data_IF_005502841819
#
_entry.id   IF_005502841819
#
_cell.length_a   1.000
_cell.length_b   1.000
_cell.length_c   1.000
_cell.angle_alpha   90.00
_cell.angle_beta   90.00
_cell.angle_gamma   90.00
#
_symmetry.space_group_name_H-M   'P 1'
#
loop_
_entity.id
_entity.type
_entity.pdbx_description
1 polymer ?
#
# COMPACT_ATOMS: atom_id res chain seq x y z
N UNK A 1 37.87 -12.80 -0.97
CA UNK A 1 36.35 -13.25 -1.24
C UNK A 1 35.78 -13.38 0.24
N UNK A 2 34.31 -13.02 0.54
CA UNK A 2 33.78 -13.38 1.85
C UNK A 2 32.86 -14.40 1.56
N UNK A 3 32.98 -15.93 2.41
CA UNK A 3 31.94 -16.86 2.12
C UNK A 3 30.85 -16.26 2.89
N UNK A 4 29.91 -16.62 1.46
CA UNK A 4 28.51 -16.80 1.89
C UNK A 4 28.14 -18.08 2.92
N UNK A 5 27.32 -17.54 3.75
CA UNK A 5 27.32 -18.35 5.14
C UNK A 5 25.89 -19.22 4.09
N UNK A 6 26.53 -20.84 4.54
CA UNK A 6 25.55 -21.82 4.48
C UNK A 6 24.32 -21.95 4.93
N UNK A 7 23.53 -21.88 3.97
CA UNK A 7 21.94 -22.20 4.16
C UNK A 7 21.42 -23.53 4.78
N UNK A 8 21.66 -23.40 6.22
CA UNK A 8 20.62 -24.01 6.95
C UNK A 8 19.86 -25.24 6.65
N UNK A 9 20.00 -26.21 6.14
CA UNK A 9 18.60 -26.82 5.31
C UNK A 9 17.71 -27.90 6.36
N UNK A 10 18.22 -28.01 7.61
CA UNK A 10 17.23 -28.74 8.67
C UNK A 10 16.20 -28.62 8.88
N UNK A 11 15.28 -28.79 8.27
CA UNK A 11 14.04 -29.31 8.92
C UNK A 11 13.99 -29.32 10.85
N UNK A 12 13.98 -28.16 11.41
CA UNK A 12 14.27 -28.44 12.64
C UNK A 12 12.78 -28.93 12.95
N UNK A 13 11.96 -30.06 13.87
CA UNK A 13 10.94 -30.21 13.69
C UNK A 13 10.45 -29.42 14.79
N UNK A 14 9.01 -28.82 14.41
CA UNK A 14 8.63 -27.70 15.47
C UNK A 14 8.43 -28.59 16.34
N UNK A 15 8.55 -28.37 17.83
CA UNK A 15 9.00 -29.48 19.06
C UNK A 15 7.24 -29.37 19.09
N UNK A 16 6.27 -29.64 19.00
CA UNK A 16 4.87 -30.14 19.27
C UNK A 16 4.63 -30.00 20.33
N UNK A 17 5.45 -30.56 21.33
CA UNK A 17 5.47 -30.72 23.11
C UNK A 17 6.04 -29.55 23.33
N UNK A 18 6.35 -28.04 23.17
CA UNK A 18 6.80 -26.99 23.88
C UNK A 18 5.34 -26.90 24.88
N UNK A 19 5.51 -27.40 26.27
CA UNK A 19 4.64 -26.97 27.35
C UNK A 19 4.03 -25.83 27.21
N UNK A 20 2.52 -25.69 27.78
CA UNK A 20 2.10 -24.85 27.80
C UNK A 20 2.40 -23.49 29.27
N UNK A 21 3.53 -24.26 29.56
CA UNK A 21 4.76 -23.55 30.60
C UNK A 21 5.75 -22.57 29.89
N UNK A 22 5.49 -21.55 30.41
CA UNK A 22 6.19 -20.28 29.85
C UNK A 22 5.83 -20.19 28.22
N UNK A 23 4.69 -18.95 28.03
CA UNK A 23 4.60 -18.56 26.77
C UNK A 23 5.69 -17.53 26.61
N UNK A 24 6.57 -17.64 25.54
CA UNK A 24 7.48 -16.47 25.36
C UNK A 24 7.19 -15.00 25.27
N UNK A 25 7.24 -14.13 25.79
CA UNK A 25 6.53 -12.59 26.00
C UNK A 25 5.90 -12.52 24.46
N UNK A 26 6.90 -12.59 23.31
CA UNK A 26 6.36 -12.34 21.60
C UNK A 26 6.74 -13.54 20.90
N UNK A 27 5.26 -13.52 19.70
CA UNK A 27 5.40 -13.94 18.73
C UNK A 27 6.26 -13.83 17.87
N UNK A 28 7.68 -14.55 17.42
CA UNK A 28 8.29 -14.40 16.41
C UNK A 28 8.24 -15.08 15.27
N UNK A 29 8.09 -14.33 13.81
CA UNK A 29 8.27 -15.09 12.71
C UNK A 29 9.84 -14.34 11.80
N UNK A 30 9.74 -15.67 11.65
CA UNK A 30 11.14 -15.51 10.66
C UNK A 30 11.43 -15.75 9.21
N UNK A 31 12.09 -14.51 8.45
CA UNK A 31 12.22 -15.03 7.02
C UNK A 31 12.99 -16.10 6.68
N UNK A 32 13.31 -16.70 5.04
CA UNK A 32 13.87 -17.51 4.82
C UNK A 32 15.40 -17.83 5.12
N UNK A 33 15.73 -17.14 5.88
CA UNK A 33 17.53 -16.71 6.22
C UNK A 33 17.49 -16.96 7.67
N UNK A 34 16.19 -16.97 8.36
CA UNK A 34 16.49 -16.97 10.07
C UNK A 34 16.33 -15.56 10.54
N UNK A 35 16.32 -14.77 9.89
CA UNK A 35 15.82 -12.92 10.59
C UNK A 35 14.32 -12.92 10.59
N UNK A 36 14.81 -12.16 11.97
CA UNK A 36 13.55 -11.71 12.51
C UNK A 36 12.47 -10.66 11.41
N UNK A 37 11.48 -11.26 10.63
CA UNK A 37 10.62 -10.82 9.81
C UNK A 37 9.51 -10.14 10.29
N UNK A 38 9.09 -10.42 11.40
CA UNK A 38 7.88 -9.95 12.07
C UNK A 38 7.56 -10.47 13.48
N UNK A 39 7.46 -9.55 14.19
CA UNK A 39 7.05 -9.62 15.98
C UNK A 39 5.94 -8.89 16.23
N UNK A 40 4.89 -9.62 17.35
CA UNK A 40 4.24 -9.73 18.04
C UNK A 40 3.92 -9.56 19.75
N UNK A 41 3.69 -8.64 20.23
CA UNK A 41 4.06 -8.18 21.80
C UNK A 41 2.68 -9.00 22.66
N UNK A 42 2.55 -10.35 23.25
CA UNK A 42 1.94 -11.21 24.07
C UNK A 42 0.67 -10.11 24.74
N UNK A 43 1.27 -9.28 25.41
CA UNK A 43 0.86 -8.11 26.07
C UNK A 43 -0.20 -7.12 25.62
N UNK A 44 -0.14 -7.39 24.33
CA UNK A 44 -1.36 -6.77 23.71
C UNK A 44 -2.64 -7.94 23.21
N UNK A 45 -2.64 -9.14 24.18
CA UNK A 45 -3.68 -9.67 24.67
C UNK A 45 -4.41 -9.83 26.14
N UNK A 46 -3.72 -8.58 26.56
CA UNK A 46 -4.20 -8.73 27.91
C UNK A 46 -5.85 -8.83 28.15
N UNK A 47 -6.24 -9.44 29.06
CA UNK A 47 -8.00 -9.85 29.64
C UNK A 47 -8.19 -11.49 28.83
N UNK A 48 -7.16 -12.08 28.34
CA UNK A 48 -7.93 -13.14 27.59
C UNK A 48 -7.59 -14.13 28.75
N UNK A 49 -8.56 -15.52 29.00
CA UNK A 49 -7.40 -15.95 30.06
C UNK A 49 -6.20 -17.22 29.60
N UNK A 50 -5.59 -17.30 30.54
CA UNK A 50 -4.48 -17.88 30.10
C UNK A 50 -4.20 -18.70 28.80
N UNK A 51 -4.80 -19.98 29.61
CA UNK A 51 -4.91 -21.62 29.16
C UNK A 51 -5.35 -20.81 27.41
N UNK A 52 -6.62 -19.89 27.05
CA UNK A 52 -7.20 -19.38 25.93
C UNK A 52 -5.99 -18.51 25.30
N UNK A 53 -5.35 -18.01 25.67
CA UNK A 53 -4.47 -17.26 24.87
C UNK A 53 -3.47 -18.25 24.25
N UNK A 54 -2.66 -19.43 25.64
CA UNK A 54 -1.72 -20.12 24.81
C UNK A 54 -2.22 -20.68 24.06
N UNK A 55 -3.48 -21.35 24.04
CA UNK A 55 -3.87 -22.43 22.47
C UNK A 55 -4.11 -21.20 21.32
N UNK A 56 -4.83 -20.08 21.20
CA UNK A 56 -5.04 -19.27 19.98
C UNK A 56 -3.51 -18.48 19.21
N UNK A 57 -2.81 -18.42 20.64
CA UNK A 57 -1.15 -18.16 19.72
C UNK A 57 -0.26 -18.83 19.83
N UNK A 58 -0.52 -20.05 19.50
CA UNK A 58 -0.20 -21.48 19.06
C UNK A 58 -0.83 -21.43 17.68
N UNK A 59 -1.87 -21.73 17.42
CA UNK A 59 -3.01 -21.70 16.70
C UNK A 59 -2.61 -20.67 15.36
N UNK A 60 -1.96 -19.44 15.93
CA UNK A 60 -1.80 -18.27 15.40
C UNK A 60 0.01 -18.75 14.37
N UNK A 61 0.58 -18.74 15.72
CA UNK A 61 2.12 -19.34 15.13
C UNK A 61 2.24 -19.98 14.23
N UNK A 62 1.42 -21.56 14.16
CA UNK A 62 1.69 -22.60 13.29
C UNK A 62 0.88 -22.45 11.89
N UNK A 63 -0.44 -22.15 12.26
CA UNK A 63 -1.28 -21.10 10.73
C UNK A 63 -0.73 -20.40 9.97
N UNK A 64 0.01 -19.64 10.19
CA UNK A 64 0.61 -18.03 9.77
C UNK A 64 1.88 -18.48 9.59
N UNK A 65 2.71 -19.65 9.93
CA UNK A 65 4.35 -19.79 9.63
C UNK A 65 4.57 -19.47 8.16
N UNK A 66 3.80 -19.68 7.33
CA UNK A 66 4.03 -19.62 6.00
C UNK A 66 3.21 -18.31 5.43
N UNK A 67 2.10 -17.26 6.16
CA UNK A 67 1.28 -16.29 5.49
C UNK A 67 2.38 -15.13 5.58
N UNK A 68 1.31 -14.27 4.48
CA UNK A 68 1.80 -12.97 4.59
C UNK A 68 2.14 -11.87 5.42
N UNK A 69 2.89 -11.25 5.79
CA UNK A 69 2.90 -10.54 6.41
C UNK A 69 1.82 -9.53 7.41
N UNK A 70 1.30 -8.85 5.84
CA UNK A 70 0.00 -8.68 6.05
C UNK A 70 -1.34 -9.25 6.66
N UNK A 71 -1.63 -10.23 6.08
CA UNK A 71 -2.24 -11.62 6.55
C UNK A 71 -1.95 -12.06 8.16
N UNK A 72 -0.61 -11.87 8.50
CA UNK A 72 -0.42 -11.99 9.97
C UNK A 72 -1.17 -10.79 10.89
N UNK A 73 -0.58 -9.45 10.11
CA UNK A 73 -1.00 -7.88 10.94
C UNK A 73 -2.27 -8.16 11.29
N UNK A 74 -3.20 -8.58 10.23
CA UNK A 74 -4.71 -8.58 10.36
C UNK A 74 -5.26 -9.47 10.82
N UNK A 75 -4.32 -10.81 11.07
CA UNK A 75 -5.07 -11.60 11.99
C UNK A 75 -5.06 -11.30 13.63
N UNK A 76 -3.66 -10.82 13.67
CA UNK A 76 -3.19 -10.28 15.08
C UNK A 76 -4.26 -9.54 15.40
N UNK A 77 -4.46 -7.83 14.84
CA UNK A 77 -5.84 -7.70 15.18
C UNK A 77 -6.92 -7.94 15.58
N UNK A 78 -7.66 -9.21 14.89
CA UNK A 78 -8.64 -9.75 15.23
C UNK A 78 -8.21 -10.17 16.59
N UNK A 79 -6.98 -10.74 16.93
CA UNK A 79 -6.88 -11.70 17.90
C UNK A 79 -6.82 -10.50 19.50
N UNK A 80 -6.71 -9.23 19.08
CA UNK A 80 -6.68 -7.99 20.01
C UNK A 80 -8.04 -7.63 19.99
N UNK A 81 -8.89 -7.61 19.16
CA UNK A 81 -10.49 -7.41 19.20
C UNK A 81 -10.93 -7.99 20.45
N UNK A 82 -10.86 -9.21 20.00
CA UNK A 82 -11.34 -10.65 20.96
C UNK A 82 -10.58 -10.05 22.59
N UNK A 83 -9.58 -9.90 22.47
CA UNK A 83 -8.81 -9.76 23.61
C UNK A 83 -9.30 -8.53 24.63
N UNK A 84 -9.69 -7.43 24.23
CA UNK A 84 -10.24 -6.26 24.29
C UNK A 84 -12.04 -6.54 24.90
N UNK A 85 -12.68 -7.33 23.94
CA UNK A 85 -14.22 -7.61 24.32
C UNK A 85 -14.22 -8.59 25.99
N UNK A 86 -12.94 -9.35 26.16
CA UNK A 86 -13.00 -10.36 27.00
C UNK A 86 -12.02 -9.64 28.40
N UNK A 87 -11.89 -8.40 28.28
CA UNK A 87 -11.04 -7.90 29.39
C UNK A 87 -11.79 -7.32 30.81
N UNK A 88 -12.69 -7.08 30.42
CA UNK A 88 -14.03 -6.79 31.02
C UNK A 88 -14.98 -7.92 31.53
N UNK A 89 -14.95 -8.87 31.12
CA UNK A 89 -16.01 -10.50 30.98
C UNK A 89 -14.87 -11.16 32.60
N UNK A 90 -16.12 -11.72 33.34
CA UNK A 90 -16.09 -12.40 34.34
C UNK A 90 -16.08 -13.78 34.47
N UNK A 91 -17.28 -13.78 33.37
CA UNK A 91 -18.12 -14.91 32.82
C UNK A 91 -17.23 -16.22 31.63
N UNK A 92 -15.80 -15.54 31.54
CA UNK A 92 -14.79 -16.40 30.52
C UNK A 92 -13.56 -16.63 31.36
N UNK A 93 -13.28 -17.64 31.79
CA UNK A 93 -12.32 -17.94 32.85
C UNK A 93 -11.54 -19.31 31.95
N UNK A 94 -11.81 -19.48 31.56
CA UNK A 94 -11.02 -21.03 30.62
C UNK A 94 -11.10 -20.80 28.97
N UNK A 95 -10.10 -21.52 28.64
CA UNK A 95 -10.58 -22.02 26.86
C UNK A 95 -11.68 -22.37 26.55
N UNK A 96 -12.43 -23.49 27.48
CA UNK A 96 -13.62 -24.39 27.61
C UNK A 96 -15.09 -23.11 26.92
N UNK A 97 -14.43 -21.85 27.91
CA UNK A 97 -15.75 -21.10 27.98
C UNK A 97 -16.18 -20.78 25.85
N UNK A 98 -14.99 -20.45 25.36
CA UNK A 98 -14.82 -19.95 23.85
C UNK A 98 -16.08 -21.09 23.40
N UNK A 99 -17.32 -20.43 23.08
CA UNK A 99 -18.28 -21.27 22.71
C UNK A 99 -19.13 -20.56 21.31
N UNK A 100 -20.20 -21.19 20.63
CA UNK A 100 -20.80 -20.25 19.92
C UNK A 100 -21.48 -18.59 20.56
N UNK A 101 -22.12 -19.68 22.04
CA UNK A 101 -22.68 -18.50 22.49
C UNK A 101 -21.61 -16.85 22.69
N UNK A 102 -20.65 -16.91 23.24
CA UNK A 102 -19.67 -16.17 23.51
C UNK A 102 -19.23 -15.58 21.93
N UNK A 103 -18.97 -16.17 20.81
CA UNK A 103 -18.75 -15.88 19.66
C UNK A 103 -19.82 -14.55 19.20
N UNK A 104 -21.47 -15.07 19.31
CA UNK A 104 -22.37 -14.22 19.16
C UNK A 104 -22.41 -12.92 20.24
N UNK A 105 -21.63 -12.76 21.37
CA UNK A 105 -21.89 -12.28 22.54
C UNK A 105 -20.86 -10.62 21.67
N UNK A 106 -19.44 -11.27 20.99
CA UNK A 106 -18.12 -10.83 20.32
C UNK A 106 -19.08 -9.91 19.28
N UNK A 107 -19.37 -10.83 18.50
CA UNK A 107 -19.82 -10.37 17.38
C UNK A 107 -21.11 -9.09 17.30
N UNK A 108 -21.63 -8.83 18.43
CA UNK A 108 -22.52 -8.20 19.30
C UNK A 108 -22.27 -6.81 19.36
N UNK A 109 -21.32 -7.13 20.57
CA UNK A 109 -19.84 -6.04 20.48
C UNK A 109 -19.21 -5.13 19.67
N UNK A 110 -18.60 -6.00 18.94
CA UNK A 110 -18.60 -4.99 17.61
C UNK A 110 -19.47 -4.51 17.10
N UNK A 111 -20.67 -4.66 16.76
CA UNK A 111 -21.41 -4.14 16.25
C UNK A 111 -22.06 -2.79 16.40
N UNK A 112 -22.16 -2.94 18.22
CA UNK A 112 -22.33 -1.85 18.90
C UNK A 112 -21.57 -0.49 19.19
N UNK A 113 -20.00 -1.12 19.05
CA UNK A 113 -18.96 -0.21 18.62
C UNK A 113 -18.36 0.92 17.84
N UNK A 114 -19.29 1.99 18.35
CA UNK A 114 -19.37 3.24 17.10
C UNK A 114 -18.17 3.73 16.94
N UNK A 115 -16.55 3.85 18.02
CA UNK A 115 -15.76 4.29 17.22
C UNK A 115 -15.12 4.33 15.83
N UNK A 116 -15.59 3.07 15.16
CA UNK A 116 -15.25 3.35 13.93
C UNK A 116 -16.57 2.65 13.28
N UNK A 117 -16.86 3.16 11.96
CA UNK A 117 -18.64 2.85 11.33
C UNK A 117 -17.95 1.67 9.97
N UNK A 118 -18.10 0.55 10.82
CA UNK A 118 -17.86 -0.54 9.90
C UNK A 118 -18.91 -0.92 9.74
N UNK A 119 -18.84 -1.28 8.23
CA UNK A 119 -20.33 -2.04 7.65
C UNK A 119 -20.12 -3.46 8.28
N UNK A 120 -21.43 -4.14 8.09
CA UNK A 120 -21.34 -5.68 8.58
C UNK A 120 -20.84 -6.47 7.88
N UNK A 121 -20.12 -5.94 6.61
CA UNK A 121 -19.35 -7.13 6.07
C UNK A 121 -18.09 -6.96 6.70
N UNK A 122 -17.32 -5.84 6.90
CA UNK A 122 -16.39 -5.23 7.40
C UNK A 122 -16.06 -6.47 8.85
N UNK A 123 -17.05 -6.45 9.62
CA UNK A 123 -17.27 -7.29 10.98
C UNK A 123 -17.07 -8.53 10.59
N UNK A 124 -17.76 -8.87 9.34
CA UNK A 124 -17.68 -10.15 9.27
C UNK A 124 -16.49 -10.86 8.27
N UNK A 125 -15.87 -10.00 8.05
CA UNK A 125 -14.63 -10.22 7.45
C UNK A 125 -13.36 -10.07 8.58
N UNK A 126 -13.95 -9.70 9.52
CA UNK A 126 -12.91 -9.10 10.73
C UNK A 126 -13.17 -10.78 11.82
N UNK A 127 -13.82 -11.34 11.74
CA UNK A 127 -14.39 -12.49 12.50
C UNK A 127 -13.97 -13.74 12.24
N UNK A 128 -14.00 -13.81 10.52
CA UNK A 128 -13.42 -14.53 10.19
C UNK A 128 -12.01 -14.90 9.52
N UNK A 129 -11.18 -13.72 10.10
CA UNK A 129 -9.87 -14.00 10.32
C UNK A 129 -9.67 -14.58 11.62
N UNK A 130 -10.56 -15.34 12.46
CA UNK A 130 -10.22 -16.24 13.55
C UNK A 130 -10.48 -16.84 13.69
N UNK A 131 -11.63 -17.69 12.15
CA UNK A 131 -11.91 -19.10 11.99
C UNK A 131 -11.06 -19.98 11.97
N UNK A 132 -9.90 -20.05 11.19
CA UNK A 132 -8.67 -20.86 10.92
C UNK A 132 -7.53 -20.91 12.03
N UNK A 133 -8.33 -19.92 13.20
CA UNK A 133 -7.41 -20.56 14.61
C UNK A 133 -8.31 -21.17 15.55
N UNK A 134 -9.53 -20.61 15.51
CA UNK A 134 -10.50 -21.38 16.48
C UNK A 134 -10.87 -22.55 15.99
N UNK A 135 -10.81 -23.41 14.24
CA UNK A 135 -10.81 -24.43 13.59
C UNK A 135 -9.37 -25.00 14.31
N UNK A 136 -8.26 -24.75 14.19
CA UNK A 136 -6.88 -25.37 14.86
C UNK A 136 -6.70 -25.41 15.65
N UNK A 137 -7.55 -24.44 16.86
CA UNK A 137 -7.12 -24.41 18.35
C UNK A 137 -8.13 -25.82 18.79
N UNK A 138 -9.57 -25.89 18.29
CA UNK A 138 -10.48 -26.87 18.43
C UNK A 138 -9.71 -29.04 18.36
N UNK A 139 -9.40 -28.48 17.50
CA UNK A 139 -8.34 -29.61 16.46
C UNK A 139 -7.40 -29.96 17.50
N UNK A 140 -6.37 -29.38 17.55
CA UNK A 140 -5.59 -29.40 18.31
C UNK A 140 -5.64 -30.24 19.78
N UNK A 141 -6.86 -29.52 20.66
CA UNK A 141 -6.83 -29.24 22.24
C UNK A 141 -8.51 -30.15 22.30
N UNK A 142 -8.86 -31.59 21.94
CA UNK A 142 -9.77 -31.88 21.49
C UNK A 142 -10.48 -32.56 23.37
N UNK A 143 -9.56 -32.09 24.26
CA UNK A 143 -9.97 -32.53 25.63
C UNK A 143 -10.68 -31.39 26.14
N UNK A 144 -10.35 -30.23 25.48
CA UNK A 144 -10.45 -28.91 26.22
C UNK A 144 -11.85 -28.26 25.48
N UNK A 145 -11.85 -28.76 24.28
CA UNK A 145 -13.09 -27.87 23.38
C UNK A 145 -14.69 -28.84 23.56
N UNK A 146 -14.08 -30.26 23.67
CA UNK A 146 -15.38 -31.18 23.71
C UNK A 146 -15.67 -32.16 22.40
N UNK A 147 -14.49 -31.26 21.34
CA UNK A 147 -14.69 -31.78 19.81
C UNK A 147 -14.28 -30.73 18.98
N UNK A 148 -14.44 -31.02 17.63
CA UNK A 148 -14.28 -29.89 16.72
C UNK A 148 -15.02 -28.92 16.70
N UNK A 149 -15.09 -27.63 16.99
CA UNK A 149 -15.19 -26.26 17.15
C UNK A 149 -15.17 -25.21 15.56
N UNK A 150 -16.50 -24.75 15.02
CA UNK A 150 -16.18 -23.74 13.77
C UNK A 150 -17.20 -22.64 14.14
N UNK A 151 -16.67 -21.13 13.65
CA UNK A 151 -17.63 -20.57 14.18
C UNK A 151 -18.63 -20.20 13.24
N UNK A 152 -19.67 -19.89 13.61
CA UNK A 152 -20.64 -19.92 12.81
C UNK A 152 -21.17 -19.06 12.12
N UNK A 153 -21.56 -19.59 10.43
CA UNK A 153 -21.89 -18.99 9.06
C UNK A 153 -22.65 -17.83 9.24
N UNK A 154 -22.98 -17.64 10.00
CA UNK A 154 -24.11 -16.64 9.87
C UNK A 154 -23.90 -15.40 11.29
N UNK A 155 -22.78 -15.29 11.85
CA UNK A 155 -22.44 -14.40 13.31
C UNK A 155 -23.33 -13.19 12.30
N UNK A 156 -23.20 -12.19 11.28
CA UNK A 156 -23.37 -11.20 10.69
C UNK A 156 -24.97 -11.27 9.50
N UNK A 157 -26.26 -11.25 10.08
CA UNK A 157 -26.96 -11.62 9.19
C UNK A 157 -26.83 -10.63 7.91
N UNK A 158 -27.33 -10.56 6.94
CA UNK A 158 -27.79 -9.81 5.43
C UNK A 158 -25.73 -8.94 4.85
N UNK A 159 -25.01 -9.75 5.71
CA UNK A 159 -23.61 -9.08 5.70
C UNK A 159 -23.13 -8.71 3.84
N UNK A 160 -23.85 -9.91 3.22
CA UNK A 160 -24.29 -10.24 1.93
C UNK A 160 -24.73 -8.96 1.10
N UNK A 161 -26.09 -8.70 1.86
CA UNK A 161 -27.37 -7.74 0.98
C UNK A 161 -26.91 -6.75 1.22
N UNK A 162 -26.37 -6.20 2.01
CA UNK A 162 -25.48 -4.46 2.06
C UNK A 162 -24.74 -4.41 1.36
N UNK A 163 -24.19 -5.26 0.41
CA UNK A 163 -23.51 -4.52 -0.98
C UNK A 163 -24.28 -3.49 -1.98
N UNK A 164 -24.52 -2.18 -1.49
CA UNK A 164 -24.46 -1.45 -1.97
C UNK A 164 -23.79 -1.67 -3.29
N UNK A 165 -24.21 -1.65 -4.47
CA UNK A 165 -23.45 -2.22 -6.12
C UNK A 165 -22.58 -0.40 -6.03
N UNK A 166 -21.10 -0.56 -5.95
CA UNK A 166 -20.16 0.16 -6.03
C UNK A 166 -20.35 1.06 -7.47
N UNK A 167 -20.87 1.99 -7.23
CA UNK A 167 -20.47 3.59 -8.54
C UNK A 167 -19.69 2.70 -9.40
N UNK A 168 -19.92 1.82 -10.66
CA UNK A 168 -19.07 1.81 -11.77
C UNK A 168 -18.94 3.19 -12.41
N UNK A 169 -17.20 3.11 -13.02
CA UNK A 169 -17.48 4.05 -13.88
C UNK A 169 -17.94 3.79 -15.42
N UNK A 170 -18.36 4.62 -16.03
CA UNK A 170 -19.10 4.44 -17.38
C UNK A 170 -17.77 3.75 -17.99
N UNK A 171 -18.15 3.41 -19.89
CA UNK A 171 -17.36 2.82 -20.68
C UNK A 171 -16.49 4.75 -20.83
N UNK A 172 -17.50 6.16 -21.15
CA UNK A 172 -17.37 7.38 -21.60
C UNK A 172 -16.31 7.67 -20.09
N UNK A 173 -16.25 7.26 -18.97
CA UNK A 173 -15.41 7.70 -17.86
C UNK A 173 -14.01 7.22 -17.86
N UNK A 174 -14.19 5.74 -18.35
CA UNK A 174 -12.61 4.91 -18.19
C UNK A 174 -12.20 5.72 -19.74
N UNK A 175 -12.38 5.81 -20.74
CA UNK A 175 -12.23 6.25 -22.06
C UNK A 175 -11.55 8.10 -21.83
N UNK A 176 -12.18 8.66 -20.84
CA UNK A 176 -11.59 9.86 -20.70
C UNK A 176 -10.64 9.97 -19.54
N UNK A 177 -10.93 9.09 -18.61
CA UNK A 177 -9.28 8.81 -17.74
C UNK A 177 -8.38 8.53 -18.33
N UNK A 178 -8.52 7.46 -19.43
CA UNK A 178 -7.20 6.86 -20.08
C UNK A 178 -6.85 8.01 -21.18
N UNK A 179 -7.58 8.93 -22.00
CA UNK A 179 -7.42 10.06 -22.34
C UNK A 179 -6.16 11.14 -21.88
N UNK A 180 -6.78 10.95 -20.38
CA UNK A 180 -6.38 12.20 -19.54
C UNK A 180 -4.82 11.44 -19.47
N UNK A 181 -4.60 10.12 -18.45
CA UNK A 181 -3.79 9.73 -18.42
C UNK A 181 -2.30 9.62 -19.44
N UNK A 182 -3.00 9.43 -20.96
CA UNK A 182 -1.96 9.51 -22.27
C UNK A 182 -1.25 11.10 -22.29
N UNK A 183 -2.04 11.93 -22.06
CA UNK A 183 -1.72 13.32 -22.06
C UNK A 183 -0.52 13.48 -21.13
N UNK A 184 -0.30 13.29 -20.10
CA UNK A 184 0.35 13.15 -19.34
C UNK A 184 1.52 12.23 -19.39
N UNK A 185 1.22 11.18 -19.75
CA UNK A 185 2.44 10.12 -20.20
C UNK A 185 3.22 10.10 -21.16
N UNK A 186 3.00 11.36 -22.04
CA UNK A 186 3.66 11.97 -23.19
C UNK A 186 4.49 12.84 -22.72
N UNK A 187 3.52 13.89 -22.24
CA UNK A 187 4.39 14.87 -21.58
C UNK A 187 5.84 14.54 -20.34
N UNK A 188 5.51 13.79 -19.88
CA UNK A 188 6.14 12.89 -19.13
C UNK A 188 7.55 12.02 -19.91
N UNK A 189 7.00 11.49 -20.94
CA UNK A 189 7.79 11.19 -21.41
C UNK A 189 9.04 11.85 -22.41
N UNK A 190 8.17 12.65 -23.08
CA UNK A 190 8.92 14.14 -23.47
C UNK A 190 9.82 14.21 -22.85
N UNK A 191 9.46 15.04 -21.25
CA UNK A 191 10.27 15.80 -21.10
C UNK A 191 11.52 14.71 -19.77
N UNK A 192 11.26 13.68 -19.96
CA UNK A 192 12.45 12.56 -19.90
C UNK A 192 13.36 12.88 -21.01
N UNK A 193 12.85 12.60 -22.30
CA UNK A 193 13.74 12.26 -23.29
C UNK A 193 14.56 13.51 -23.72
N UNK A 194 13.99 14.68 -23.55
CA UNK A 194 14.47 15.73 -23.55
C UNK A 194 16.10 16.09 -22.25
N UNK A 195 15.45 15.59 -21.33
CA UNK A 195 16.66 15.64 -20.05
C UNK A 195 17.53 14.53 -20.40
N UNK A 196 17.59 13.77 -20.89
CA UNK A 196 18.47 12.20 -21.40
C UNK A 196 19.20 12.99 -22.54
N UNK A 197 18.96 13.75 -23.52
CA UNK A 197 19.28 14.29 -24.63
C UNK A 197 20.50 15.20 -24.17
N UNK A 198 19.86 16.15 -23.26
CA UNK A 198 20.76 17.05 -22.28
C UNK A 198 21.98 16.57 -21.68
N UNK A 199 21.44 15.49 -20.93
CA UNK A 199 22.66 14.42 -19.87
C UNK A 199 23.59 13.80 -21.08
N UNK A 200 23.56 13.29 -22.17
CA UNK A 200 24.11 12.73 -22.95
C UNK A 200 25.32 13.73 -23.66
N UNK A 201 25.19 15.21 -23.95
CA UNK A 201 26.15 15.87 -23.97
C UNK A 201 27.33 15.77 -23.40
N UNK A 202 28.48 15.75 -24.41
CA UNK A 202 29.90 15.87 -24.04
C UNK A 202 30.24 17.20 -23.01
N UNK A 203 30.28 17.95 -23.96
CA UNK A 203 30.27 19.33 -23.00
C UNK A 203 29.16 19.84 -22.25
N UNK A 204 29.35 21.16 -21.17
CA UNK A 204 28.07 21.39 -21.10
C UNK A 204 27.57 22.44 -21.69
N UNK A 205 25.89 22.10 -22.21
CA UNK A 205 25.62 23.69 -22.34
C UNK A 205 26.17 24.78 -22.06
N UNK A 206 26.17 26.34 -23.13
CA UNK A 206 26.45 27.08 -22.90
C UNK A 206 25.85 28.17 -21.56
N UNK A 207 26.34 29.31 -20.97
CA UNK A 207 25.97 29.99 -20.33
C UNK A 207 24.72 31.02 -21.00
N UNK A 208 23.29 31.29 -20.58
CA UNK A 208 22.92 32.53 -20.80
C UNK A 208 23.25 33.90 -20.61
N UNK A 209 23.00 34.74 -21.15
CA UNK A 209 23.53 36.08 -20.71
C UNK A 209 22.45 36.46 -19.30
N UNK A 210 21.81 35.78 -18.64
CA UNK A 210 21.30 36.24 -17.08
C UNK A 210 21.35 34.39 -16.65
N UNK A 211 22.73 34.04 -16.28
CA UNK A 211 22.75 32.97 -15.38
C UNK A 211 23.21 31.63 -16.01
N UNK A 212 22.41 30.63 -15.40
CA UNK A 212 23.04 29.18 -16.20
C UNK A 212 22.25 28.54 -16.85
N UNK A 213 21.13 29.07 -17.04
CA UNK A 213 20.29 28.26 -18.08
C UNK A 213 19.41 26.99 -17.50
N UNK A 214 18.58 26.37 -18.38
CA UNK A 214 17.90 25.23 -18.05
C UNK A 214 18.97 24.21 -18.28
N UNK A 215 19.13 24.06 -19.45
CA UNK A 215 19.46 22.69 -20.02
C UNK A 215 21.03 22.89 -19.53
N UNK A 216 22.26 23.44 -18.93
CA UNK A 216 23.31 23.45 -18.39
C UNK A 216 22.96 22.93 -17.10
N UNK A 217 22.04 23.45 -16.44
CA UNK A 217 21.67 22.90 -14.57
C UNK A 217 20.79 21.58 -14.87
N UNK A 218 20.63 21.26 -16.23
CA UNK A 218 20.02 19.66 -16.41
C UNK A 218 21.45 18.85 -16.29
N UNK A 219 22.00 19.06 -17.32
CA UNK A 219 23.45 18.74 -17.20
C UNK A 219 24.30 18.50 -16.50
N UNK A 220 24.84 19.57 -15.39
CA UNK A 220 25.37 19.60 -14.04
C UNK A 220 24.61 18.93 -12.90
N UNK A 221 23.24 19.04 -12.79
CA UNK A 221 22.51 18.16 -12.09
C UNK A 221 22.34 16.67 -11.81
N UNK A 222 22.66 15.98 -13.19
CA UNK A 222 22.68 14.85 -13.56
C UNK A 222 23.84 14.46 -13.05
N UNK A 223 24.98 14.43 -13.65
CA UNK A 223 26.46 14.18 -13.17
C UNK A 223 26.84 14.19 -11.39
N UNK A 224 25.90 15.30 -10.48
CA UNK A 224 26.24 15.43 -9.30
C UNK A 224 25.45 14.41 -8.86
N UNK A 225 24.19 13.82 -9.13
CA UNK A 225 23.21 12.91 -8.59
C UNK A 225 23.35 11.36 -9.54
N UNK A 226 24.50 11.11 -10.09
CA UNK A 226 24.74 10.44 -10.72
C UNK A 226 23.69 9.43 -11.96
N UNK A 227 23.65 10.43 -12.60
CA UNK A 227 21.97 9.91 -13.05
C UNK A 227 20.56 9.95 -12.44
N UNK A 228 20.55 10.06 -11.42
CA UNK A 228 19.22 10.56 -10.92
C UNK A 228 18.94 11.84 -10.02
N UNK A 229 18.08 12.39 -9.94
CA UNK A 229 18.42 13.96 -9.57
C UNK A 229 19.50 13.61 -7.74
N UNK A 230 20.13 14.65 -7.89
CA UNK A 230 21.20 14.95 -6.59
C UNK A 230 20.46 15.29 -5.29
N UNK A 231 20.99 14.67 -4.22
CA UNK A 231 21.00 15.30 -3.01
C UNK A 231 21.50 16.49 -2.38
N UNK A 232 20.52 16.95 -1.52
CA UNK A 232 21.35 18.64 -1.17
C UNK A 232 23.29 18.53 -1.24
N UNK A 233 23.49 17.65 -0.36
CA UNK A 233 24.88 17.03 0.06
C UNK A 233 25.68 17.25 -1.43
N UNK A 234 25.05 15.97 -2.62
CA UNK A 234 26.07 16.20 -3.98
C UNK A 234 25.81 17.49 -4.69
N UNK A 235 24.52 18.22 -4.53
CA UNK A 235 25.05 19.33 -4.75
C UNK A 235 25.90 20.57 -4.43
N UNK A 236 25.83 20.54 -2.86
CA UNK A 236 26.82 21.36 -2.47
C UNK A 236 28.04 21.09 -3.20
N UNK A 237 28.69 19.71 -3.29
CA UNK A 237 30.05 18.94 -3.35
C UNK A 237 30.20 19.24 -5.25
N UNK A 238 29.12 19.96 -5.61
CA UNK A 238 29.45 20.53 -6.85
C UNK A 238 29.08 21.70 -7.46
N UNK A 239 29.37 22.62 -6.03
CA UNK A 239 28.84 23.87 -6.63
C UNK A 239 27.79 24.45 -6.53
N UNK A 240 26.40 23.31 -6.29
CA UNK A 240 25.34 23.88 -6.81
C UNK A 240 24.21 24.40 -5.75
N UNK A 241 24.02 25.26 -6.17
CA UNK A 241 23.38 26.50 -4.83
C UNK A 241 21.83 25.76 -5.13
N UNK A 242 21.05 25.80 -3.51
CA UNK A 242 19.54 25.37 -3.93
C UNK A 242 18.92 26.37 -4.78
N UNK A 243 19.22 27.86 -4.63
CA UNK A 243 18.10 28.65 -5.54
C UNK A 243 17.98 28.82 -6.36
N UNK A 244 19.07 28.32 -7.07
CA UNK A 244 19.03 27.70 -8.71
C UNK A 244 18.20 27.08 -9.40
N UNK A 245 17.66 26.32 -8.42
CA UNK A 245 16.39 25.05 -8.35
C UNK A 245 14.82 26.19 -8.58
N UNK A 246 14.93 27.02 -7.72
CA UNK A 246 13.80 27.65 -6.99
C UNK A 246 12.84 27.87 -8.69
N UNK A 247 14.09 28.50 -9.95
CA UNK A 247 13.95 29.49 -11.33
C UNK A 247 12.79 28.00 -11.75
N UNK A 248 12.90 26.93 -11.54
CA UNK A 248 12.62 25.58 -12.73
C UNK A 248 12.26 24.54 -11.60
N UNK A 249 11.19 24.84 -11.02
CA UNK A 249 10.10 24.20 -10.24
C UNK A 249 10.96 23.29 -8.99
N UNK A 250 12.23 23.52 -8.28
CA UNK A 250 12.56 22.96 -7.51
C UNK A 250 13.11 21.55 -7.93
N UNK A 251 13.74 20.74 -6.66
CA UNK A 251 14.10 19.76 -6.79
C UNK A 251 13.63 18.51 -8.07
N UNK A 252 12.01 18.70 -7.57
CA UNK A 252 10.85 17.69 -8.33
C UNK A 252 10.67 18.07 -9.68
N UNK A 253 10.84 19.53 -10.33
CA UNK A 253 10.94 19.68 -11.33
C UNK A 253 11.75 19.04 -12.51
N UNK A 254 12.62 19.49 -11.58
CA UNK A 254 14.14 18.85 -12.13
C UNK A 254 13.78 16.93 -12.20
N UNK A 255 13.77 15.97 -11.39
CA UNK A 255 14.17 15.26 -11.28
C UNK A 255 13.05 14.48 -12.72
N UNK A 256 12.09 15.10 -13.40
CA UNK A 256 11.33 14.18 -14.59
C UNK A 256 12.00 13.90 -15.47
N UNK A 257 13.53 14.79 -15.42
CA UNK A 257 14.19 15.04 -16.56
C UNK A 257 15.30 13.70 -16.92
N UNK A 258 15.48 13.28 -15.16
CA UNK A 258 16.45 11.80 -15.48
C UNK A 258 15.55 10.56 -15.14
N UNK A 259 14.73 10.48 -13.97
CA UNK A 259 14.10 9.42 -13.84
C UNK A 259 12.50 9.38 -13.46
N UNK A 260 11.58 8.60 -13.54
CA UNK A 260 10.37 8.13 -12.61
C UNK A 260 10.50 8.80 -11.23
N UNK A 261 9.40 9.80 -11.61
CA UNK A 261 8.67 10.51 -10.04
C UNK A 261 7.46 9.79 -9.71
N UNK A 262 6.67 10.27 -8.55
CA UNK A 262 5.53 9.70 -8.18
C UNK A 262 4.41 10.40 -8.92
N UNK A 263 4.61 11.76 -9.18
CA UNK A 263 3.62 12.39 -9.88
C UNK A 263 3.59 12.24 -11.45
N UNK A 264 4.54 11.83 -11.97
CA UNK A 264 4.45 10.89 -13.20
C UNK A 264 4.10 9.51 -13.61
N UNK A 265 4.35 8.41 -12.46
CA UNK A 265 4.26 7.22 -12.60
C UNK A 265 2.63 6.94 -12.22
N UNK A 266 1.60 7.67 -11.72
CA UNK A 266 0.09 7.84 -11.42
C UNK A 266 -0.38 7.47 -12.52
N UNK A 267 -0.37 8.46 -13.58
CA UNK A 267 -1.09 7.97 -14.77
C UNK A 267 -0.21 6.68 -16.15
N UNK A 268 0.84 6.21 -15.92
CA UNK A 268 1.35 4.97 -16.20
C UNK A 268 0.79 3.82 -15.64
N UNK A 269 0.66 3.72 -13.76
CA UNK A 269 -0.38 3.51 -13.00
C UNK A 269 -1.27 3.02 -13.30
N UNK A 270 -2.61 4.14 -13.37
CA UNK A 270 -4.06 4.03 -13.65
C UNK A 270 -4.12 3.14 -15.36
N UNK A 271 -3.33 3.86 -16.05
CA UNK A 271 -3.77 3.16 -17.49
C UNK A 271 -3.16 1.72 -17.64
N UNK A 272 -2.05 1.44 -16.78
CA UNK A 272 -1.78 -0.21 -17.26
C UNK A 272 -2.98 -1.25 -16.13
N UNK A 273 -3.37 -0.54 -15.12
CA UNK A 273 -4.28 -1.09 -13.98
C UNK A 273 -5.55 -1.29 -15.23
N UNK A 274 -5.86 -0.44 -16.37
CA UNK A 274 -7.13 -0.24 -17.14
C UNK A 274 -7.05 -0.94 -18.19
N UNK A 275 -5.72 -1.44 -19.00
CA UNK A 275 -5.62 -2.06 -20.05
C UNK A 275 -5.48 -3.62 -19.14
N UNK A 276 -5.04 -3.51 -18.73
CA UNK A 276 -4.33 -5.18 -17.82
C UNK A 276 -5.24 -5.96 -17.27
N UNK A 277 -6.35 -4.93 -16.41
CA UNK A 277 -7.50 -5.37 -15.84
C UNK A 277 -6.42 -5.85 -14.72
N UNK A 278 -5.51 -5.95 -14.53
CA UNK A 278 -4.64 -6.53 -13.27
C UNK A 278 -5.34 -5.59 -11.95
N UNK A 279 -5.32 -6.26 -10.35
CA UNK A 279 -5.42 -5.99 -9.12
C UNK A 279 -4.28 -5.05 -8.96
N UNK A 280 -4.48 -3.98 -8.18
CA UNK A 280 -3.55 -2.49 -8.20
C UNK A 280 -2.38 -3.48 -7.51
N UNK A 281 -2.52 -4.13 -6.27
CA UNK A 281 -1.31 -4.51 -5.55
C UNK A 281 -0.40 -5.71 -6.27
N UNK A 282 -0.60 -6.75 -7.01
CA UNK A 282 -0.03 -7.13 -8.02
C UNK A 282 0.54 -6.46 -8.87
N UNK A 283 -0.18 -5.60 -9.50
CA UNK A 283 0.47 -4.81 -10.79
C UNK A 283 1.31 -3.65 -10.77
N UNK A 284 1.04 -3.34 -8.93
CA UNK A 284 2.46 -2.63 -8.27
C UNK A 284 3.54 -3.34 -8.00
N UNK A 285 3.84 -4.77 -8.14
CA UNK A 285 4.67 -5.49 -7.43
C UNK A 285 5.20 -6.10 -9.02
N UNK A 286 4.82 -5.79 -10.23
CA UNK A 286 4.86 -6.54 -11.83
C UNK A 286 6.37 -6.21 -11.39
N UNK A 287 6.84 -7.58 -12.07
CA UNK A 287 8.58 -7.48 -12.29
C UNK A 287 9.07 -6.43 -13.43
N UNK A 288 10.11 -6.27 -13.56
CA UNK A 288 11.00 -5.56 -15.18
C UNK A 288 10.50 -6.91 -15.96
N UNK A 289 10.64 -8.28 -16.26
CA UNK A 289 10.72 -9.01 -17.41
C UNK A 289 9.23 -9.56 -17.44
N UNK A 290 8.44 -8.99 -17.18
CA UNK A 290 7.12 -8.82 -17.17
C UNK A 290 6.27 -8.97 -18.91
N UNK A 291 7.21 -8.62 -19.66
CA UNK A 291 6.83 -8.79 -21.09
C UNK A 291 7.84 -10.33 -21.79
N UNK A 292 6.61 -10.76 -22.75
CA UNK A 292 7.30 -12.18 -22.99
C UNK A 292 6.08 -12.21 -24.26
N UNK A 293 7.42 -12.36 -25.36
CA UNK A 293 6.71 -12.69 -26.79
C UNK A 293 5.67 -13.23 -26.69
N UNK A 294 4.75 -13.27 -27.76
CA UNK A 294 3.92 -14.21 -27.81
C UNK A 294 4.22 -15.06 -28.83
N UNK A 295 3.84 -16.46 -28.84
CA UNK A 295 4.24 -17.82 -29.94
C UNK A 295 3.57 -18.00 -30.73
N UNK A 296 3.18 -17.15 -31.05
CA UNK A 296 1.82 -17.41 -32.62
C UNK A 296 2.17 -16.17 -33.21
N UNK A 297 2.38 -15.17 -32.88
CA UNK A 297 2.23 -13.85 -33.53
C UNK A 297 3.39 -12.79 -33.25
N UNK A 298 4.48 -12.43 -34.15
CA UNK A 298 5.13 -11.74 -33.72
C UNK A 298 4.65 -10.10 -33.40
N UNK A 299 3.69 -9.72 -33.97
CA UNK A 299 2.83 -8.51 -33.60
C UNK A 299 2.65 -8.35 -31.80
N UNK A 300 2.16 -9.49 -31.45
CA UNK A 300 2.28 -9.49 -30.20
C UNK A 300 2.66 -9.81 -29.36
N UNK A 301 2.07 -9.03 -27.35
CA UNK A 301 3.36 -9.45 -26.59
C UNK A 301 2.22 -9.71 -25.34
N UNK A 302 2.77 -10.76 -24.37
CA UNK A 302 2.00 -11.10 -23.30
C UNK A 302 2.65 -9.79 -22.22
N UNK A 303 1.56 -9.56 -21.23
CA UNK A 303 2.24 -8.98 -20.24
C UNK A 303 1.82 -9.91 -19.18
N UNK A 304 2.73 -10.56 -18.08
CA UNK A 304 3.17 -11.52 -17.35
C UNK A 304 2.77 -10.53 -16.12
N UNK A 305 1.71 -10.88 -14.66
CA UNK A 305 2.33 -10.55 -13.64
C UNK A 305 1.79 -12.06 -12.20
N UNK A 306 2.85 -11.89 -11.59
CA UNK A 306 1.98 -12.49 -10.61
C UNK A 306 0.77 -12.33 -9.27
N UNK A 307 -0.50 -12.81 -9.41
CA UNK A 307 -1.36 -12.64 -8.66
C UNK A 307 -1.11 -13.42 -7.47
N UNK A 308 -1.06 -13.12 -6.11
CA UNK A 308 -0.99 -13.64 -4.90
C UNK A 308 -2.67 -14.54 -4.67
N UNK A 309 -2.66 -15.73 -4.40
CA UNK A 309 -3.53 -16.26 -3.56
C UNK A 309 -3.27 -17.11 -2.58
N UNK A 310 -4.56 -17.15 -1.45
CA UNK A 310 -4.28 -18.00 -0.13
C UNK A 310 -3.47 -17.50 0.56
N UNK A 311 -3.40 -16.12 1.13
CA UNK A 311 -2.74 -15.45 1.96
C UNK A 311 -1.24 -15.04 1.58
N UNK A 312 -1.40 -15.30 -0.37
CA UNK A 312 0.46 -15.06 -0.58
C UNK A 312 1.01 -16.92 -0.60
N UNK A 313 1.00 -18.18 -0.23
CA UNK A 313 0.88 -19.26 -0.58
C UNK A 313 1.36 -19.83 -1.62
N UNK A 314 0.04 -19.42 -2.60
CA UNK A 314 0.21 -19.79 -4.11
C UNK A 314 0.02 -18.56 -5.13
N UNK A 315 1.51 -18.57 -6.13
CA UNK A 315 1.34 -17.74 -7.10
C UNK A 315 0.63 -18.20 -7.88
N UNK A 316 -0.43 -17.47 -8.42
CA UNK A 316 -0.99 -17.44 -10.02
C UNK A 316 -0.34 -16.99 -11.22
N UNK A 317 0.32 -17.07 -11.84
CA UNK A 317 0.62 -15.94 -13.31
C UNK A 317 -0.60 -16.13 -14.30
N UNK A 318 -0.64 -14.63 -14.42
CA UNK A 318 -1.98 -14.17 -15.47
C UNK A 318 -1.19 -13.27 -16.02
N UNK A 319 -1.78 -13.07 -17.15
CA UNK A 319 -0.98 -12.20 -18.48
C UNK A 319 -2.23 -11.91 -19.56
N UNK A 320 -1.65 -11.52 -19.91
CA UNK A 320 -2.75 -10.34 -21.20
C UNK A 320 -1.94 -9.91 -22.64
N UNK A 321 -2.39 -10.59 -23.17
CA UNK A 321 -2.21 -10.23 -24.73
C UNK A 321 -2.22 -8.97 -25.22
N UNK A 322 -1.47 -8.15 -26.19
CA UNK A 322 -1.22 -7.20 -26.89
C UNK A 322 -1.04 -6.87 -28.15
N UNK A 323 -1.29 -6.11 -28.86
CA UNK A 323 -1.06 -5.38 -30.18
C UNK A 323 0.06 -4.47 -29.68
N UNK A 324 1.35 -4.77 -30.72
CA UNK A 324 2.45 -4.14 -30.01
C UNK A 324 2.80 -2.75 -31.04
N UNK A 325 1.48 -3.01 -32.35
CA UNK A 325 1.81 -1.38 -33.33
C UNK A 325 0.97 -0.41 -32.99
N UNK A 326 0.19 -0.62 -31.86
CA UNK A 326 -0.27 0.70 -30.90
C UNK A 326 0.34 1.31 -30.32
N UNK A 327 0.97 2.22 -30.30
CA UNK A 327 1.70 3.24 -29.79
C UNK A 327 1.13 3.33 -28.35
N UNK A 328 0.28 3.39 -27.44
CA UNK A 328 -0.29 3.95 -26.53
C UNK A 328 -0.66 2.14 -25.87
N UNK A 329 -0.18 0.92 -26.15
CA UNK A 329 -0.33 -0.12 -25.81
C UNK A 329 0.29 0.04 -24.35
N UNK A 330 -0.08 -1.53 -23.67
CA UNK A 330 0.31 -1.94 -22.68
C UNK A 330 2.26 -2.54 -22.69
N UNK A 331 2.42 -2.81 -23.62
CA UNK A 331 3.73 -3.17 -23.96
C UNK A 331 4.28 -2.16 -24.23
N UNK A 332 4.18 -0.93 -24.92
CA UNK A 332 4.79 0.17 -25.44
C UNK A 332 5.10 1.12 -23.82
N UNK A 333 4.21 1.10 -23.12
CA UNK A 333 3.75 2.18 -21.79
C UNK A 333 5.12 0.77 -20.80
N UNK A 334 5.18 -0.41 -20.70
CA UNK A 334 5.91 -0.74 -19.83
C UNK A 334 7.43 -0.49 -20.72
N UNK A 335 7.61 -0.38 -21.80
CA UNK A 335 9.06 -0.18 -22.69
C UNK A 335 9.49 1.04 -22.08
N UNK A 336 8.38 2.03 -21.57
CA UNK A 336 8.75 3.58 -21.42
C UNK A 336 9.13 3.53 -19.97
N UNK A 337 8.25 2.79 -19.19
CA UNK A 337 9.10 2.53 -17.60
C UNK A 337 10.37 2.00 -17.43
N UNK A 338 10.17 1.30 -18.33
CA UNK A 338 11.80 0.30 -18.46
C UNK A 338 12.93 1.50 -18.30
N UNK A 339 12.61 2.16 -19.33
CA UNK A 339 13.67 3.23 -19.61
C UNK A 339 14.04 4.06 -18.60
N UNK A 340 12.78 5.14 -18.02
CA UNK A 340 12.62 5.96 -17.00
C UNK A 340 12.76 5.02 -15.72
N UNK A 341 13.15 3.92 -15.08
CA UNK A 341 13.34 3.42 -14.08
C UNK A 341 14.57 2.66 -14.01
N UNK A 342 15.67 2.97 -15.45
CA UNK A 342 16.72 2.39 -15.35
C UNK A 342 17.67 2.78 -14.49
N UNK A 343 17.78 4.43 -14.47
CA UNK A 343 18.85 5.04 -13.68
C UNK A 343 18.97 5.13 -12.10
N UNK A 344 17.61 4.53 -11.87
CA UNK A 344 17.54 4.14 -9.96
C UNK A 344 18.01 3.07 -10.30
N UNK A 345 18.00 2.00 -11.01
CA UNK A 345 18.21 0.02 -10.39
C UNK A 345 20.05 0.45 -9.27
N UNK A 346 20.80 1.38 -10.02
CA UNK A 346 22.22 1.50 -8.96
C UNK A 346 21.68 1.57 -7.50
N UNK A 347 20.76 2.30 -7.63
CA UNK A 347 20.19 2.67 -6.17
C UNK A 347 19.07 2.00 -5.34
N UNK A 348 18.65 0.82 -6.05
CA UNK A 348 17.68 0.36 -5.20
C UNK A 348 18.23 -1.12 -4.46
N UNK A 349 17.26 -1.33 -3.60
CA UNK A 349 17.81 -2.87 -2.85
C UNK A 349 17.48 -4.02 -3.50
N UNK A 350 18.17 -5.07 -3.06
CA UNK A 350 17.61 -6.36 -3.94
C UNK A 350 16.69 -6.98 -4.07
N UNK A 351 16.09 -6.64 -2.88
CA UNK A 351 14.33 -7.04 -3.03
C UNK A 351 13.71 -6.36 -3.96
N UNK A 352 13.47 -4.84 -4.88
CA UNK A 352 12.98 -4.04 -5.43
C UNK A 352 13.56 -4.28 -6.25
N UNK A 353 14.82 -4.62 -7.00
CA UNK A 353 15.61 -4.60 -7.81
C UNK A 353 14.98 -4.91 -9.32
N UNK A 354 13.94 -5.78 -9.03
CA UNK A 354 13.77 -6.72 -9.94
C UNK A 354 12.14 -6.12 -10.75
N UNK A 355 11.92 -4.79 -9.69
CA UNK A 355 10.31 -4.31 -10.13
C UNK A 355 10.24 -3.52 -11.09
N UNK A 356 8.87 -3.51 -11.94
CA UNK A 356 8.96 -2.27 -12.96
C UNK A 356 8.94 -0.74 -11.97
N UNK A 357 7.96 -0.61 -11.48
CA UNK A 357 7.60 0.60 -10.80
C UNK A 357 8.25 0.86 -9.13
N UNK A 358 9.45 1.61 -9.98
CA UNK A 358 10.62 2.33 -9.47
C UNK A 358 10.77 3.83 -8.97
N UNK A 359 10.78 4.20 -7.50
CA UNK A 359 10.57 5.83 -7.87
C UNK A 359 11.86 6.22 -6.72
N UNK A 360 12.43 7.67 -6.88
CA UNK A 360 13.59 7.61 -5.58
C UNK A 360 12.75 8.36 -4.73
N UNK A 361 12.91 8.26 -3.46
CA UNK A 361 12.97 8.35 -2.31
C UNK A 361 13.57 9.71 -1.60
N UNK A 362 12.49 10.91 -1.90
CA UNK A 362 12.84 12.20 -1.67
C UNK A 362 12.40 11.99 -0.37
N UNK A 363 13.72 12.61 0.02
CA UNK A 363 13.73 13.03 1.91
C UNK A 363 15.60 12.55 2.37
N UNK A 364 15.58 13.37 3.51
CA UNK A 364 16.73 12.95 4.35
C UNK A 364 16.74 11.90 4.77
N UNK A 365 17.50 10.64 4.52
CA UNK A 365 17.92 9.07 4.68
C UNK A 365 17.97 8.90 6.19
N UNK A 366 18.38 9.80 7.56
CA UNK A 366 18.10 9.45 9.07
C UNK A 366 16.84 9.52 9.73
N UNK A 367 15.94 10.33 8.99
CA UNK A 367 14.47 10.43 9.68
C UNK A 367 13.60 9.45 9.28
N UNK A 368 13.82 8.45 8.07
CA UNK A 368 13.02 7.52 7.36
C UNK A 368 13.36 5.75 7.67
N UNK A 369 14.56 5.85 7.90
CA UNK A 369 15.57 4.65 7.87
C UNK A 369 15.45 3.96 6.62
N UNK A 370 15.84 4.71 5.79
CA UNK A 370 15.80 3.93 4.20
C UNK A 370 17.20 4.03 3.73
N UNK A 371 17.61 2.67 4.01
CA UNK A 371 19.02 2.05 3.56
C UNK A 371 19.49 2.33 2.07
N UNK A 372 18.67 2.64 1.08
CA UNK A 372 18.69 2.83 -0.13
C UNK A 372 17.69 4.12 -0.67
N UNK A 373 18.32 4.82 -2.00
CA UNK A 373 17.64 5.85 -2.39
C UNK A 373 16.46 5.66 -3.29
N UNK A 374 16.30 4.78 -3.87
CA UNK A 374 15.22 3.92 -4.51
C UNK A 374 14.35 2.80 -4.25
N UNK A 375 13.44 2.79 -4.52
CA UNK A 375 12.55 1.56 -4.15
C UNK A 375 11.53 1.54 -4.69
N UNK A 376 10.80 0.11 -4.76
CA UNK A 376 9.14 0.54 -4.94
C UNK A 376 8.11 1.67 -4.28
N UNK A 377 7.33 1.73 -4.97
CA UNK A 377 6.56 2.77 -4.56
C UNK A 377 5.54 2.06 -3.68
N UNK A 378 5.02 2.93 -2.29
CA UNK A 378 4.44 1.91 -1.09
C UNK A 378 3.21 2.28 -1.03
N UNK A 379 2.00 1.29 -0.49
CA UNK A 379 0.53 1.62 -1.08
C UNK A 379 0.23 3.10 -0.31
N UNK A 380 0.75 3.34 0.44
CA UNK A 380 0.28 4.70 1.25
C UNK A 380 0.34 6.11 0.21
N UNK A 381 1.88 5.63 -0.30
CA UNK A 381 1.91 7.07 -1.56
C UNK A 381 1.25 6.97 -2.68
N UNK A 382 0.57 5.79 -2.82
CA UNK A 382 -0.60 6.07 -3.89
C UNK A 382 -1.94 6.33 -3.54
N UNK A 383 -2.19 6.24 -2.20
CA UNK A 383 -3.54 6.84 -1.18
C UNK A 383 -3.23 8.23 -0.97
N UNK A 384 -2.00 8.63 -1.02
CA UNK A 384 -2.19 10.38 -0.99
C UNK A 384 -1.89 11.32 -1.72
N UNK A 385 -1.30 10.26 -3.04
CA UNK A 385 -1.74 11.15 -4.21
C UNK A 385 -2.94 11.90 -4.94
N UNK A 386 -4.27 10.76 -4.32
CA UNK A 386 -5.42 10.80 -4.53
C UNK A 386 -5.90 11.67 -4.03
N UNK A 387 -5.27 12.58 -2.72
CA UNK A 387 -5.72 13.16 -1.80
C UNK A 387 -5.29 14.95 -2.15
N UNK A 388 -4.71 15.08 -2.82
CA UNK A 388 -3.76 16.22 -3.17
C UNK A 388 -4.59 16.94 -3.77
N UNK A 389 -5.61 16.66 -4.52
CA UNK A 389 -6.67 17.21 -5.68
C UNK A 389 -8.10 17.99 -5.36
N UNK A 390 -8.04 17.72 -3.29
CA UNK A 390 -9.64 18.37 -3.06
C UNK A 390 -8.90 19.11 -1.69
N UNK A 391 -7.88 19.46 -1.47
CA UNK A 391 -7.73 20.62 -0.32
C UNK A 391 -7.27 21.98 -0.57
N UNK A 392 -8.67 22.52 -1.11
CA UNK A 392 -8.77 23.96 -1.49
C UNK A 392 -8.48 24.51 0.15
N UNK A 393 -7.10 24.84 0.26
CA UNK A 393 -7.10 25.71 1.87
C UNK A 393 -7.64 27.23 1.75
N UNK A 394 -9.05 27.25 2.32
CA UNK A 394 -9.45 28.02 2.74
C UNK A 394 -8.30 28.78 3.95
N UNK A 395 -7.45 29.73 4.05
CA UNK A 395 -6.76 30.36 4.91
C UNK A 395 -7.92 31.20 6.05
N UNK A 396 -7.62 30.40 7.15
CA UNK A 396 -8.35 30.60 8.56
C UNK A 396 -7.52 31.67 8.95
N UNK A 397 -8.91 33.19 8.68
CA UNK A 397 -8.39 34.63 9.80
C UNK A 397 -8.72 34.20 10.64
N UNK A 398 -8.11 34.72 12.25
CA UNK A 398 -8.37 34.49 13.48
C UNK A 398 -9.46 35.35 14.28
N UNK A 399 -9.78 34.85 15.19
CA UNK A 399 -10.96 35.66 15.79
C UNK A 399 -10.81 36.59 16.57
N UNK A 400 -10.98 38.11 16.35
CA UNK A 400 -10.83 39.02 17.44
C UNK A 400 -12.53 39.37 17.75
N UNK A 401 -12.14 39.76 19.19
CA UNK A 401 -13.33 40.02 19.83
C UNK A 401 -14.29 41.33 19.71
N UNK A 402 -15.23 40.99 19.77
CA UNK A 402 -16.45 42.75 20.70
C UNK A 402 -16.16 43.72 20.23
N UNK A 403 -17.07 44.36 19.56
CA UNK A 403 -17.86 45.33 20.28
C UNK A 403 -18.94 45.91 19.16
N UNK A 404 -20.25 45.52 19.66
CA UNK A 404 -21.55 46.26 19.18
C UNK A 404 -21.66 47.92 19.77
N UNK A 405 -22.92 48.87 20.13
CA UNK A 405 -24.24 48.47 18.90
C UNK A 405 -24.29 49.75 18.01
N UNK A 406 -25.96 49.76 17.84
CA UNK A 406 -26.75 50.58 17.48
C UNK A 406 -26.72 51.00 15.60
N UNK A 407 -27.87 51.46 15.06
CA UNK A 407 -28.75 51.37 15.30
C UNK A 407 -29.88 51.72 14.01
N UNK A 408 -31.62 51.46 13.87
CA UNK A 408 -32.32 52.00 13.01
C UNK A 408 -32.04 51.37 11.21
N UNK A 409 -33.56 50.69 10.48
CA UNK A 409 -34.56 51.23 10.44
C UNK A 409 -35.40 50.10 9.35
N UNK A 410 -36.53 49.94 9.57
CA UNK A 410 -37.35 49.40 8.74
C UNK A 410 -37.91 48.63 8.07
N UNK A 411 -39.38 48.27 8.75
CA UNK A 411 -40.52 47.75 7.98
C UNK A 411 -40.82 46.77 6.49
N UNK A 412 -41.06 45.44 6.88
CA UNK A 412 -42.72 45.54 5.94
C UNK A 412 -42.81 43.79 6.29
N UNK A 413 -43.82 43.01 6.60
CA UNK A 413 -44.78 42.61 6.07
C UNK A 413 -44.84 41.66 4.80
N UNK A 414 -45.03 40.47 4.59
CA UNK A 414 -46.04 39.60 5.08
C UNK A 414 -45.85 37.99 4.22
N UNK A 415 -47.25 37.90 4.72
CA UNK A 415 -47.57 36.35 4.80
C UNK A 415 -46.96 34.91 4.26
N UNK A 416 -46.82 34.22 5.45
CA UNK A 416 -46.93 32.48 5.10
C UNK A 416 -48.49 32.41 4.63
N UNK A 417 -48.41 31.15 3.61
CA UNK A 417 -48.94 29.63 4.44
C UNK A 417 -48.24 29.11 3.93
N UNK A 418 -48.20 27.82 5.15
CA UNK A 418 -48.52 26.52 5.42
C UNK A 418 -49.23 25.26 4.49
N UNK A 419 -48.81 24.44 4.75
CA UNK A 419 -49.45 23.15 5.04
C UNK A 419 -49.39 22.23 3.61
N UNK A 420 -49.39 20.69 3.80
CA UNK A 420 -49.88 19.89 3.07
C UNK A 420 -48.97 18.40 2.19
N UNK A 421 -48.61 17.70 2.27
CA UNK A 421 -48.72 16.04 2.61
C UNK A 421 -49.57 15.77 1.67
N UNK A 422 -48.91 14.63 1.03
CA UNK A 422 -49.67 13.21 0.66
C UNK A 422 -49.65 13.29 -0.75
N UNK A 423 -48.56 12.58 -1.57
CA UNK A 423 -48.50 11.02 -1.78
C UNK A 423 -47.09 10.21 -1.80
#
# INVERSE_FOLDING_TARGET
MRAKPRIDRRFAPVDETVPLAAMPARVIFNDAWGNVEQTFDIAELAGVPADLAAILLRAFHVHDLAGARKTRTARWHALKEIAEFLRDRRDVETARDLDDALLRRFAGWMAERHDRARGPQSLAGQVSLLRPLIERAAHDNPDVFGGPRTIPAYLFPNSHKHRQPKRRLSSQDMKAILAACYREIDEAWETFQYGQAIAALPEPPPLIPRGIGKDRLIWLHHRAGRGIAPTVEQMRAHGLGKDTLLLYGRQRGFARHYHLITDTLVPFYIALAIQTAANPDPLRLIRRDCLVPHPLDEERMFIEWLKPKTGGRIKRMQRRSFDRRRSRSAPRLVEMLLKMTAPLLPHVGEQDRDRLFLIRRMGSSRARGHRHLAGVIRWETLAVANAGSSSGRTKGSRPGMLLTPSVRDGCCRTSRPVCSAAA
#
